data_IF_773193183164
#
_entry.id   IF_773193183164
#
_cell.length_a   1.000
_cell.length_b   1.000
_cell.length_c   1.000
_cell.angle_alpha   90.00
_cell.angle_beta   90.00
_cell.angle_gamma   90.00
#
_symmetry.space_group_name_H-M   'P 1'
#
loop_
_entity.id
_entity.type
_entity.pdbx_description
1 polymer ?
#
# COMPACT_ATOMS: atom_id res chain seq x y z
N UNK A 1 -19.44 -15.71 31.31
CA UNK A 1 -18.28 -14.70 31.51
C UNK A 1 -16.79 -15.67 30.40
N UNK A 2 -17.08 -16.57 29.26
CA UNK A 2 -15.78 -17.03 28.67
C UNK A 2 -16.20 -16.33 26.98
N UNK A 3 -15.40 -15.57 26.47
CA UNK A 3 -14.98 -15.02 25.02
C UNK A 3 -15.34 -15.60 23.99
N UNK A 4 -15.87 -14.96 23.06
CA UNK A 4 -16.24 -15.29 21.82
C UNK A 4 -15.21 -14.20 21.22
N UNK A 5 -14.07 -14.18 20.53
CA UNK A 5 -13.13 -14.07 19.46
C UNK A 5 -13.15 -14.81 18.68
N UNK A 6 -14.33 -14.68 18.06
CA UNK A 6 -14.50 -15.19 16.72
C UNK A 6 -13.80 -14.03 15.32
N UNK A 7 -12.10 -14.78 15.14
CA UNK A 7 -11.49 -14.13 13.73
C UNK A 7 -12.87 -13.53 12.78
N UNK A 8 -13.03 -12.75 12.52
CA UNK A 8 -13.50 -11.73 11.15
C UNK A 8 -11.70 -11.21 10.52
N UNK A 9 -11.65 -11.91 10.37
CA UNK A 9 -10.06 -11.41 9.97
C UNK A 9 -9.53 -11.35 8.42
N UNK A 10 -10.86 -10.52 7.63
CA UNK A 10 -10.20 -11.03 6.49
C UNK A 10 -11.69 -10.05 5.79
N UNK A 11 -12.06 -8.91 5.45
CA UNK A 11 -12.72 -8.33 4.67
C UNK A 11 -12.94 -8.62 3.46
N UNK A 12 -12.56 -9.28 3.01
CA UNK A 12 -12.59 -10.21 1.83
C UNK A 12 -13.91 -11.55 2.09
N UNK A 13 -13.99 -11.83 3.37
CA UNK A 13 -15.08 -12.77 4.02
C UNK A 13 -16.35 -12.55 4.02
N UNK A 14 -16.54 -10.98 4.27
CA UNK A 14 -17.56 -10.62 4.24
C UNK A 14 -18.10 -9.99 3.19
N UNK A 15 -17.16 -9.55 2.21
CA UNK A 15 -17.36 -9.10 0.96
C UNK A 15 -18.13 -10.23 0.13
N UNK A 16 -17.31 -11.36 0.11
CA UNK A 16 -17.71 -12.48 -0.51
C UNK A 16 -19.00 -13.36 0.11
N UNK A 17 -19.79 -12.99 1.08
CA UNK A 17 -21.07 -13.32 2.00
C UNK A 17 -21.14 -12.67 0.89
N UNK A 18 -21.35 -10.97 1.09
CA UNK A 18 -22.18 -10.03 0.67
C UNK A 18 -22.63 -10.29 -0.75
N UNK A 19 -21.67 -10.45 -1.33
CA UNK A 19 -21.33 -10.18 -3.19
C UNK A 19 -22.52 -11.72 -3.58
N UNK A 20 -22.81 -12.98 -2.56
CA UNK A 20 -23.28 -14.33 -2.85
C UNK A 20 -24.75 -13.94 -2.43
N UNK A 21 -24.85 -12.44 -1.41
CA UNK A 21 -26.01 -12.76 -0.44
C UNK A 21 -27.38 -12.13 -1.55
N UNK A 22 -26.97 -11.79 -2.75
CA UNK A 22 -28.34 -11.28 -3.52
C UNK A 22 -29.43 -12.36 -3.65
N UNK A 23 -28.96 -13.24 -3.51
CA UNK A 23 -29.92 -14.58 -4.55
C UNK A 23 -30.09 -15.74 -3.94
N UNK A 24 -29.30 -15.91 -2.36
CA UNK A 24 -29.10 -17.03 -1.62
C UNK A 24 -30.24 -16.91 -0.31
N UNK A 25 -31.18 -18.04 -0.93
CA UNK A 25 -32.79 -17.56 0.65
C UNK A 25 -32.17 -18.41 1.97
N UNK A 26 -30.88 -19.25 2.15
CA UNK A 26 -30.52 -20.17 3.14
C UNK A 26 -29.10 -19.85 3.60
N UNK A 27 -28.73 -19.96 4.82
CA UNK A 27 -27.50 -19.98 4.92
C UNK A 27 -27.04 -21.16 6.04
N UNK A 28 -26.11 -22.32 6.10
CA UNK A 28 -26.00 -22.92 7.42
C UNK A 28 -24.51 -22.56 8.17
N UNK A 29 -24.58 -21.60 9.28
CA UNK A 29 -23.34 -21.24 10.17
C UNK A 29 -23.97 -22.20 11.37
N UNK A 30 -22.95 -22.75 11.66
CA UNK A 30 -22.31 -23.37 13.05
C UNK A 30 -23.54 -24.41 13.17
N UNK A 31 -23.85 -25.20 12.50
CA UNK A 31 -25.15 -26.01 12.57
C UNK A 31 -26.97 -25.12 12.56
N UNK A 32 -27.05 -24.22 12.30
CA UNK A 32 -28.35 -23.27 12.73
C UNK A 32 -28.46 -23.00 11.60
N UNK A 33 -29.56 -23.28 10.43
CA UNK A 33 -30.42 -22.49 9.22
C UNK A 33 -30.85 -21.19 9.16
N UNK A 34 -30.10 -20.25 8.88
CA UNK A 34 -30.74 -19.03 8.96
C UNK A 34 -31.23 -18.08 7.92
N UNK A 35 -32.71 -18.24 7.56
CA UNK A 35 -33.14 -18.24 7.26
C UNK A 35 -33.63 -16.26 6.39
N UNK A 36 -32.96 -16.04 5.27
CA UNK A 36 -32.46 -14.64 4.75
C UNK A 36 -33.94 -13.67 4.91
N UNK A 37 -34.73 -13.50 5.35
CA UNK A 37 -36.17 -12.60 5.00
C UNK A 37 -35.59 -10.95 5.00
N UNK A 38 -36.68 -10.00 4.81
CA UNK A 38 -36.14 -8.90 3.83
C UNK A 38 -35.89 -8.33 5.50
N UNK A 39 -36.30 -8.33 6.57
CA UNK A 39 -36.12 -7.63 7.91
C UNK A 39 -34.77 -8.05 8.93
N UNK A 40 -33.95 -9.24 8.01
CA UNK A 40 -32.62 -9.49 8.31
C UNK A 40 -31.83 -9.33 7.50
N UNK A 41 -31.96 -9.01 6.67
CA UNK A 41 -31.05 -8.34 5.29
C UNK A 41 -31.15 -6.94 5.52
N UNK A 42 -32.34 -6.04 5.81
CA UNK A 42 -32.37 -4.55 6.30
C UNK A 42 -31.39 -4.72 7.54
N UNK A 43 -31.51 -5.48 8.96
CA UNK A 43 -30.58 -5.67 9.73
C UNK A 43 -29.15 -5.67 9.77
N UNK A 44 -29.22 -6.51 8.49
CA UNK A 44 -27.60 -6.53 8.22
C UNK A 44 -27.12 -5.25 7.37
N UNK A 45 -27.77 -4.95 6.37
CA UNK A 45 -27.64 -3.40 5.41
C UNK A 45 -27.56 -2.47 6.72
N UNK A 46 -27.71 -1.54 7.79
CA UNK A 46 -28.24 -1.24 8.91
C UNK A 46 -26.82 -1.27 9.57
N UNK A 47 -26.64 -2.20 9.70
CA UNK A 47 -25.26 -2.82 10.49
C UNK A 47 -23.98 -2.55 10.00
N UNK A 48 -24.22 -2.80 8.41
CA UNK A 48 -22.81 -2.13 7.72
C UNK A 48 -22.74 -1.39 7.69
N UNK A 49 -23.97 -0.79 7.20
CA UNK A 49 -23.48 1.18 7.38
C UNK A 49 -22.98 1.92 8.27
N UNK A 50 -23.55 1.00 9.66
CA UNK A 50 -23.26 1.43 10.79
C UNK A 50 -21.45 1.72 11.07
N UNK A 51 -21.15 -0.07 10.70
CA UNK A 51 -19.77 -0.40 10.86
C UNK A 51 -18.58 0.91 9.61
N UNK A 52 -19.38 1.27 8.33
CA UNK A 52 -18.75 1.85 7.27
C UNK A 52 -18.69 3.45 8.17
N UNK A 53 -19.75 3.81 8.50
CA UNK A 53 -19.50 5.04 9.31
C UNK A 53 -18.19 5.34 10.33
N UNK A 54 -18.67 4.22 11.06
CA UNK A 54 -17.24 4.13 12.59
C UNK A 54 -16.08 3.76 12.09
N UNK A 55 -16.17 2.94 10.50
CA UNK A 55 -14.78 2.74 9.95
C UNK A 55 -14.24 4.04 9.49
N UNK A 56 -15.21 4.99 8.79
CA UNK A 56 -14.04 6.09 8.49
C UNK A 56 -14.54 7.15 9.03
N UNK A 57 -15.02 7.31 10.08
CA UNK A 57 -14.84 8.49 11.32
C UNK A 57 -13.17 7.85 11.86
N UNK A 58 -13.38 6.90 12.18
CA UNK A 58 -11.48 6.13 12.89
C UNK A 58 -10.46 6.13 11.80
N UNK A 59 -11.14 6.28 9.95
CA UNK A 59 -10.01 6.63 9.26
C UNK A 59 -9.75 8.08 9.48
N UNK A 60 -10.64 8.83 9.23
CA UNK A 60 -10.71 10.28 9.66
C UNK A 60 -9.49 10.41 10.73
N UNK A 61 -9.74 10.37 12.02
CA UNK A 61 -9.15 10.30 12.83
C UNK A 61 -7.30 9.85 12.93
N UNK A 62 -7.34 8.75 12.08
CA UNK A 62 -5.91 7.80 12.00
C UNK A 62 -5.08 9.13 10.80
N UNK A 63 -5.86 9.67 9.66
CA UNK A 63 -5.51 10.63 8.95
C UNK A 63 -4.52 11.70 9.44
N UNK A 64 -5.36 12.10 10.50
CA UNK A 64 -5.61 13.39 11.31
C UNK A 64 -3.66 13.03 12.01
N UNK A 65 -3.93 11.92 12.58
CA UNK A 65 -2.73 11.70 13.32
C UNK A 65 -1.30 11.69 12.65
N UNK A 66 -1.44 11.04 11.29
CA UNK A 66 -0.65 10.74 10.48
C UNK A 66 -0.13 11.89 9.65
N UNK A 67 -1.03 13.11 9.37
CA UNK A 67 -0.75 14.01 9.43
C UNK A 67 0.31 15.13 10.74
N UNK A 68 -0.04 14.92 11.97
CA UNK A 68 0.91 14.93 12.41
C UNK A 68 2.07 14.64 13.13
N UNK A 69 2.04 13.45 12.80
CA UNK A 69 3.41 12.46 12.90
C UNK A 69 4.27 12.93 11.72
N UNK A 70 4.16 13.30 10.43
CA UNK A 70 4.45 13.67 9.16
C UNK A 70 4.78 14.76 9.54
N UNK A 71 4.67 16.02 10.29
CA UNK A 71 4.66 17.27 10.47
C UNK A 71 5.75 17.38 11.50
N UNK A 72 5.29 16.65 12.65
CA UNK A 72 6.27 16.73 13.50
C UNK A 72 7.80 15.94 13.63
N UNK A 73 8.16 15.02 12.76
CA UNK A 73 9.32 14.70 12.28
C UNK A 73 9.42 14.80 11.49
N UNK A 74 9.12 16.27 10.18
CA UNK A 74 9.67 16.74 9.14
C UNK A 74 9.58 15.73 8.20
N UNK A 75 9.08 14.29 8.15
CA UNK A 75 9.08 13.76 7.09
C UNK A 75 9.61 13.95 5.90
N UNK A 76 8.31 14.71 5.06
CA UNK A 76 8.55 15.02 3.92
C UNK A 76 9.50 15.91 3.91
N UNK A 77 10.55 17.15 4.21
CA UNK A 77 11.54 17.76 4.42
C UNK A 77 12.49 16.56 4.28
N UNK A 78 12.48 15.35 5.36
CA UNK A 78 13.87 14.25 5.30
C UNK A 78 13.60 13.49 4.11
N UNK A 79 12.88 13.04 3.63
CA UNK A 79 12.15 12.90 2.01
C UNK A 79 12.91 13.65 0.85
N UNK A 80 12.94 15.04 0.86
CA UNK A 80 13.54 15.87 -0.10
C UNK A 80 14.71 15.57 0.12
N UNK A 81 15.40 15.91 1.71
CA UNK A 81 16.91 15.74 1.40
C UNK A 81 17.63 15.03 1.22
N UNK A 82 16.95 13.75 1.49
CA UNK A 82 17.13 11.80 0.61
C UNK A 82 17.24 12.09 -0.55
N UNK A 83 16.11 12.64 -0.90
CA UNK A 83 15.94 12.53 -2.99
C UNK A 83 17.38 13.79 -3.39
N UNK A 84 17.67 14.70 -2.79
CA UNK A 84 19.10 15.71 -3.29
C UNK A 84 20.00 15.49 -2.53
N UNK A 85 20.45 14.01 -2.12
CA UNK A 85 21.65 13.74 -1.49
C UNK A 85 22.36 12.87 -3.12
N UNK A 86 23.43 12.96 -2.63
CA UNK A 86 24.50 12.61 -4.00
C UNK A 86 24.15 11.22 -4.31
N UNK A 87 24.01 10.16 -3.16
CA UNK A 87 23.07 8.88 -3.51
C UNK A 87 22.08 8.66 -4.22
N UNK A 88 21.35 9.30 -4.24
CA UNK A 88 20.08 9.08 -4.96
C UNK A 88 20.12 9.95 -6.04
N UNK A 89 20.46 11.37 -6.53
CA UNK A 89 21.29 12.11 -7.50
C UNK A 89 21.87 10.88 -8.60
N UNK A 90 22.50 10.13 -7.74
CA UNK A 90 23.54 9.17 -9.24
C UNK A 90 22.87 7.75 -9.33
N UNK A 91 22.02 7.53 -9.05
CA UNK A 91 20.78 6.30 -8.98
C UNK A 91 19.78 6.55 -9.81
N UNK A 92 19.47 8.27 -10.13
CA UNK A 92 18.56 8.81 -10.97
C UNK A 92 18.72 9.02 -12.22
N UNK A 93 18.15 8.64 -12.96
CA UNK A 93 19.33 8.75 -14.58
C UNK A 93 18.96 10.06 -14.98
N UNK A 94 19.37 10.73 -15.26
CA UNK A 94 19.30 12.47 -15.91
C UNK A 94 18.40 12.98 -15.30
N UNK A 95 17.85 13.11 -13.89
CA UNK A 95 16.14 13.74 -12.86
C UNK A 95 15.20 13.62 -13.75
N UNK A 96 15.55 12.39 -14.11
CA UNK A 96 13.68 12.47 -15.00
C UNK A 96 12.37 13.08 -14.70
N UNK A 97 12.29 13.93 -15.54
CA UNK A 97 10.96 15.25 -15.20
C UNK A 97 9.86 14.37 -14.52
N UNK A 98 9.86 13.45 -14.35
CA UNK A 98 8.54 12.68 -14.02
C UNK A 98 9.24 11.32 -13.36
N UNK A 99 10.25 11.24 -12.53
CA UNK A 99 10.44 10.53 -10.99
C UNK A 99 9.92 10.97 -9.79
N UNK A 100 8.83 9.96 -9.09
CA UNK A 100 8.30 10.67 -8.17
C UNK A 100 9.15 9.70 -6.74
N UNK A 101 8.93 9.65 -6.08
CA UNK A 101 9.20 9.12 -4.58
C UNK A 101 7.95 9.12 -3.48
N UNK A 102 7.83 7.74 -2.32
CA UNK A 102 7.20 8.23 -1.91
C UNK A 102 7.28 7.16 -0.58
N UNK A 103 6.89 6.98 0.50
CA UNK A 103 7.03 5.96 1.72
C UNK A 103 5.90 5.68 2.06
N UNK A 104 5.69 3.82 2.21
CA UNK A 104 4.50 3.08 2.58
C UNK A 104 5.27 2.65 4.10
N UNK A 105 3.87 2.39 4.54
CA UNK A 105 4.35 2.34 6.15
C UNK A 105 3.01 0.98 6.21
N UNK A 106 2.97 -0.08 6.81
CA UNK A 106 2.07 -0.76 7.31
C UNK A 106 0.67 0.07 7.71
N UNK A 107 -0.20 -0.30 7.03
CA UNK A 107 -1.73 0.49 7.30
C UNK A 107 -2.25 0.16 8.80
N UNK A 108 -2.17 1.31 9.44
CA UNK A 108 -2.77 0.98 11.16
C UNK A 108 -4.33 0.93 11.27
N UNK A 109 -5.32 0.52 10.32
CA UNK A 109 -6.25 0.59 10.15
C UNK A 109 -6.81 -0.69 9.54
N UNK A 110 -6.40 -1.20 8.89
CA UNK A 110 -6.36 -2.54 8.01
C UNK A 110 -5.11 -3.77 7.38
N UNK A 111 -5.11 -4.71 8.61
CA UNK A 111 -3.87 -5.49 7.83
C UNK A 111 -4.18 -5.87 6.67
N UNK A 112 -2.67 -6.37 6.09
CA UNK A 112 -2.29 -6.71 4.96
C UNK A 112 -2.65 -5.35 3.51
N UNK A 113 -2.84 -4.25 4.42
CA UNK A 113 -2.51 -3.32 3.31
C UNK A 113 -1.25 -1.87 4.12
N UNK A 114 -0.73 -1.41 2.81
CA UNK A 114 -0.03 -0.51 3.04
C UNK A 114 -0.40 0.88 3.04
N UNK A 115 -0.30 2.07 3.43
CA UNK A 115 -0.77 3.15 3.65
C UNK A 115 0.74 4.15 3.55
N UNK A 116 -0.09 5.05 2.74
CA UNK A 116 0.81 5.97 1.77
C UNK A 116 1.22 7.15 2.80
N UNK A 117 2.19 7.28 3.43
CA UNK A 117 2.62 8.05 4.18
C UNK A 117 2.38 9.71 4.02
N UNK A 118 2.99 9.74 2.56
CA UNK A 118 3.30 11.45 2.27
C UNK A 118 2.85 11.11 0.84
N UNK A 119 2.86 12.65 0.48
CA UNK A 119 2.85 12.62 -1.08
C UNK A 119 3.83 12.10 -1.79
N UNK A 120 3.87 11.76 -3.37
CA UNK A 120 4.69 11.45 -4.24
C UNK A 120 5.49 12.66 -4.15
N UNK A 121 6.88 12.79 -3.84
CA UNK A 121 8.01 13.64 -4.13
C UNK A 121 8.83 13.61 -5.16
N UNK A 122 9.23 14.42 -5.91
CA UNK A 122 9.22 16.06 -6.01
C UNK A 122 7.97 16.34 -6.19
N UNK A 123 6.71 15.81 -7.18
CA UNK A 123 6.06 16.21 -7.47
C UNK A 123 4.42 15.27 -7.56
N UNK A 124 3.34 15.49 -7.44
CA UNK A 124 2.27 14.80 -7.29
C UNK A 124 1.76 14.63 -5.77
N UNK A 125 0.52 13.51 -6.21
CA UNK A 125 -0.71 13.04 -4.91
C UNK A 125 -0.58 12.16 -4.70
N UNK A 126 -1.08 11.63 -3.44
CA UNK A 126 -1.39 10.13 -3.27
C UNK A 126 -1.74 9.83 -1.54
N UNK A 127 -1.07 10.87 -0.95
CA UNK A 127 -0.95 10.60 0.50
C UNK A 127 -2.38 9.71 1.02
N UNK A 128 -2.47 9.32 1.78
CA UNK A 128 -3.61 8.37 3.05
C UNK A 128 -4.01 7.44 1.62
N UNK A 129 -3.91 6.88 0.34
CA UNK A 129 -3.95 5.66 -0.25
C UNK A 129 -3.15 4.76 0.39
N UNK A 130 -4.18 3.08 0.06
CA UNK A 130 -3.91 2.18 0.32
C UNK A 130 -3.94 1.35 -0.01
N UNK A 131 -3.28 0.55 -0.15
CA UNK A 131 -2.82 -0.55 -1.38
C UNK A 131 -2.42 -1.99 -0.73
N UNK A 132 -2.82 -3.21 -1.13
CA UNK A 132 -2.86 -4.33 -0.63
C UNK A 132 -1.02 -5.13 -0.78
N UNK A 133 -0.66 -5.66 0.53
CA UNK A 133 0.85 -6.07 0.27
C UNK A 133 0.67 -7.35 -0.65
N UNK A 134 0.04 -7.64 -1.39
CA UNK A 134 0.02 -9.04 -2.38
C UNK A 134 0.10 -9.05 -3.25
N UNK A 135 0.20 -7.59 -4.10
CA UNK A 135 0.10 -7.32 -5.61
C UNK A 135 1.51 -6.31 -5.33
N UNK A 136 1.94 -6.17 -7.13
CA UNK A 136 2.75 -5.25 -7.77
C UNK A 136 3.91 -5.52 -6.74
N UNK A 137 4.97 -4.24 -6.90
CA UNK A 137 6.77 -4.20 -6.74
C UNK A 137 6.40 -4.04 -5.25
N UNK A 138 5.80 -2.81 -4.35
CA UNK A 138 5.71 -2.66 -3.15
C UNK A 138 4.88 -4.13 -2.56
N UNK A 139 3.80 -4.66 -2.90
CA UNK A 139 3.83 -6.09 -2.23
C UNK A 139 5.06 -7.00 -2.52
N UNK A 140 5.41 -7.09 -3.37
CA UNK A 140 6.30 -7.81 -3.49
C UNK A 140 7.06 -7.76 -2.29
N UNK A 141 8.19 -6.95 -2.26
CA UNK A 141 9.02 -5.73 -0.91
C UNK A 141 8.86 -6.43 0.03
N UNK A 142 7.29 -5.92 0.54
CA UNK A 142 7.14 -6.36 1.83
C UNK A 142 6.95 -7.18 2.59
N UNK A 143 6.35 -8.42 1.32
CA UNK A 143 6.54 -9.94 1.82
C UNK A 143 8.40 -10.74 1.86
N UNK A 144 8.80 -10.19 0.82
CA UNK A 144 10.45 -10.76 0.77
C UNK A 144 11.54 -10.02 1.48
N UNK A 145 11.08 -8.83 1.75
CA UNK A 145 12.29 -7.97 2.29
C UNK A 145 13.53 -7.91 1.58
N UNK A 146 13.37 -8.13 -0.03
CA UNK A 146 14.69 -8.17 -0.80
C UNK A 146 14.27 -6.58 -1.75
N UNK A 147 14.87 -6.32 -1.77
CA UNK A 147 14.60 -4.72 -2.60
C UNK A 147 14.81 -5.27 -4.18
N UNK A 148 13.49 -4.11 -4.35
CA UNK A 148 13.66 -4.98 -6.24
C UNK A 148 13.69 -3.85 -7.67
N UNK A 149 14.32 -3.71 -8.25
CA UNK A 149 14.03 -2.82 -9.52
C UNK A 149 13.84 -3.56 -10.64
N UNK A 150 12.91 -2.48 -11.15
CA UNK A 150 12.55 -3.10 -12.36
C UNK A 150 12.81 -1.91 -13.66
N UNK A 151 13.81 -1.92 -14.66
CA UNK A 151 13.72 -0.86 -15.61
C UNK A 151 12.77 -0.94 -16.83
N UNK A 152 11.79 -1.51 -16.80
CA UNK A 152 10.66 -2.13 -17.58
C UNK A 152 9.69 -2.65 -16.73
N UNK A 153 8.16 -2.39 -16.62
CA UNK A 153 7.16 -3.39 -16.17
C UNK A 153 6.72 -4.35 -17.20
N UNK A 154 7.05 -4.28 -18.46
CA UNK A 154 6.46 -4.94 -19.39
C UNK A 154 7.95 -5.88 -19.60
N UNK A 155 7.59 -7.35 -20.01
CA UNK A 155 8.89 -7.97 -19.93
C UNK A 155 9.00 -7.77 -21.63
N UNK A 156 10.49 -8.33 -21.94
CA UNK A 156 10.50 -7.88 -23.34
C UNK A 156 9.84 -8.46 -24.47
N UNK A 157 9.68 -7.80 -25.12
CA UNK A 157 8.88 -8.13 -26.65
C UNK A 157 9.75 -9.01 -27.63
N UNK A 158 9.28 -10.05 -28.36
CA UNK A 158 10.10 -10.00 -29.64
C UNK A 158 10.67 -9.47 -30.53
N UNK A 159 12.15 -9.18 -31.51
CA UNK A 159 12.35 -8.17 -32.51
C UNK A 159 11.46 -8.29 -33.10
N UNK A 160 10.94 -6.84 -33.42
CA UNK A 160 9.81 -6.39 -34.59
C UNK A 160 8.07 -6.70 -33.80
N UNK A 161 7.98 -7.04 -32.71
CA UNK A 161 6.26 -7.23 -31.88
C UNK A 161 6.16 -6.03 -31.03
N UNK A 162 5.48 -5.61 -31.63
CA UNK A 162 4.24 -4.13 -30.87
C UNK A 162 2.89 -4.54 -30.36
N UNK A 163 3.46 -4.52 -28.97
CA UNK A 163 2.45 -5.09 -28.23
C UNK A 163 0.91 -3.70 -28.63
N UNK A 164 0.06 -4.43 -28.73
CA UNK A 164 -1.47 -3.63 -28.56
C UNK A 164 -1.62 -3.36 -26.95
N UNK A 165 -2.61 -2.10 -26.06
CA UNK A 165 -2.53 -1.78 -24.83
C UNK A 165 -2.65 -2.53 -24.41
N UNK A 166 -3.88 -3.54 -25.16
CA UNK A 166 -4.94 -4.57 -24.20
C UNK A 166 -3.64 -5.59 -24.02
N UNK A 167 -2.60 -6.13 -24.80
CA UNK A 167 -1.75 -7.12 -24.28
C UNK A 167 -0.98 -6.35 -23.47
N UNK A 168 -0.23 -5.32 -23.07
CA UNK A 168 0.17 -4.56 -21.81
C UNK A 168 -0.29 -4.79 -20.76
N UNK A 169 -1.29 -4.52 -20.87
CA UNK A 169 -2.52 -4.11 -19.31
C UNK A 169 -2.49 -6.10 -19.40
N UNK A 170 -2.76 -7.11 -19.90
CA UNK A 170 -2.70 -8.35 -19.69
C UNK A 170 -1.71 -9.17 -19.12
N UNK A 171 -0.32 -8.59 -19.84
CA UNK A 171 1.24 -8.99 -19.21
C UNK A 171 1.46 -8.40 -17.96
N UNK A 172 0.73 -7.18 -17.06
CA UNK A 172 0.97 -6.33 -16.21
C UNK A 172 -0.21 -7.09 -15.22
N UNK A 173 -1.18 -7.51 -15.57
CA UNK A 173 -2.03 -8.38 -14.34
C UNK A 173 -1.97 -9.47 -14.64
N UNK A 174 -0.89 -10.60 -15.58
CA UNK A 174 -0.37 -11.75 -15.31
C UNK A 174 0.24 -11.55 -14.48
N UNK A 175 1.40 -10.84 -14.71
CA UNK A 175 2.86 -10.86 -13.79
C UNK A 175 3.13 -10.41 -12.24
N UNK A 176 2.13 -9.16 -12.03
CA UNK A 176 1.92 -8.75 -11.09
C UNK A 176 0.54 -8.48 -10.26
N UNK A 177 -0.35 -9.68 -10.65
CA UNK A 177 -1.22 -9.99 -9.65
C UNK A 177 -2.49 -8.36 -9.69
N UNK A 178 -2.05 -8.01 -10.56
CA UNK A 178 -2.94 -6.46 -10.55
C UNK A 178 -4.44 -7.04 -11.19
N UNK A 179 -5.32 -5.99 -10.76
CA UNK A 179 -6.55 -5.79 -11.42
C UNK A 179 -6.50 -4.63 -12.71
N UNK A 180 -7.23 -4.57 -13.98
CA UNK A 180 -7.26 -3.71 -15.00
C UNK A 180 -6.96 -2.59 -14.86
N UNK A 181 -8.06 -1.70 -13.69
CA UNK A 181 -7.50 -0.57 -13.20
C UNK A 181 -6.36 -0.20 -12.67
N UNK A 182 -5.82 -0.50 -11.81
CA UNK A 182 -4.56 -1.03 -11.36
C UNK A 182 -3.40 -1.60 -12.27
N UNK A 183 -3.75 -2.49 -13.11
CA UNK A 183 -2.47 -2.16 -14.57
C UNK A 183 -2.36 -1.10 -15.50
N UNK A 184 -3.34 -0.43 -15.62
CA UNK A 184 -3.93 0.57 -16.53
C UNK A 184 -2.95 1.87 -15.99
N UNK A 185 -3.16 2.24 -14.51
CA UNK A 185 -2.56 3.25 -13.42
C UNK A 185 -0.84 3.18 -13.64
N UNK A 186 -0.58 1.42 -13.63
CA UNK A 186 1.08 1.20 -13.18
C UNK A 186 1.06 1.25 -14.71
N UNK A 187 1.46 1.28 -16.08
CA UNK A 187 1.50 1.56 -17.17
C UNK A 187 2.09 2.51 -17.84
N UNK A 188 1.20 3.70 -16.99
CA UNK A 188 1.41 5.14 -16.54
C UNK A 188 3.36 5.11 -16.34
N UNK A 189 3.69 4.76 -15.79
CA UNK A 189 5.21 4.60 -15.05
C UNK A 189 5.69 3.27 -15.33
N UNK A 190 6.40 3.15 -15.54
CA UNK A 190 7.28 1.98 -16.63
C UNK A 190 8.57 1.41 -15.56
N UNK A 191 9.34 1.89 -15.09
CA UNK A 191 10.46 1.77 -14.70
C UNK A 191 10.21 1.65 -12.74
N UNK A 192 10.71 1.00 -11.74
CA UNK A 192 10.12 1.19 -10.45
C UNK A 192 11.56 0.45 -9.67
N UNK A 193 11.51 1.40 -8.54
CA UNK A 193 12.74 1.27 -7.18
C UNK A 193 11.42 0.98 -6.46
N UNK A 194 12.24 -0.34 -5.57
CA UNK A 194 11.70 -0.02 -3.87
C UNK A 194 12.55 -1.33 -3.24
N UNK A 195 12.50 -0.28 -1.50
CA UNK A 195 13.32 -1.04 -1.12
C UNK A 195 12.46 -0.84 0.76
N UNK A 196 12.76 -1.94 1.29
CA UNK A 196 12.28 -2.38 2.87
C UNK A 196 13.23 -1.05 3.52
N UNK A 197 12.57 -0.08 4.71
CA UNK A 197 13.30 0.52 5.69
C UNK A 197 13.19 -0.31 6.56
N UNK A 198 14.60 -0.85 7.19
CA UNK A 198 15.07 -1.51 8.49
C UNK A 198 15.27 -0.95 9.27
N UNK A 199 14.63 -0.81 10.80
CA UNK A 199 15.13 -0.07 11.70
C UNK A 199 15.04 -0.87 12.87
N UNK A 200 16.16 -0.61 13.36
CA UNK A 200 16.54 -1.45 14.71
C UNK A 200 15.84 -3.63 14.36
N UNK A 201 16.39 -3.75 13.15
CA UNK A 201 16.12 -4.91 12.94
C UNK A 201 14.52 -5.78 12.19
N UNK A 202 13.88 -4.51 12.61
CA UNK A 202 12.63 -4.76 12.22
C UNK A 202 12.12 -3.61 10.79
N UNK A 203 11.42 -4.57 9.81
CA UNK A 203 10.95 -3.49 8.64
C UNK A 203 9.78 -2.27 9.39
N UNK A 204 10.26 -1.44 9.26
CA UNK A 204 9.31 -0.16 9.64
C UNK A 204 8.11 0.42 8.24
N UNK A 205 8.77 0.18 7.15
CA UNK A 205 8.12 0.54 5.77
C UNK A 205 8.70 0.39 4.79
N UNK A 206 8.47 0.79 3.57
CA UNK A 206 9.18 1.00 2.51
C UNK A 206 9.28 2.30 1.82
N UNK A 207 10.45 2.35 1.20
CA UNK A 207 11.11 3.41 0.00
C UNK A 207 10.44 3.12 -1.28
N UNK A 208 9.73 4.29 -2.17
CA UNK A 208 9.22 3.46 -3.14
C UNK A 208 9.44 4.80 -4.24
N UNK A 209 10.22 4.30 -5.63
CA UNK A 209 10.25 5.28 -6.49
C UNK A 209 9.61 4.72 -7.75
N UNK A 210 9.43 5.60 -8.90
CA UNK A 210 9.00 5.18 -9.91
C UNK A 210 9.39 6.29 -11.27
N UNK A 211 8.94 6.10 -12.41
CA UNK A 211 9.52 7.16 -12.96
C UNK A 211 8.56 6.30 -14.64
N UNK A 212 8.34 7.34 -15.73
CA UNK A 212 7.73 7.23 -16.95
C UNK A 212 8.65 6.66 -17.93
N UNK A 213 9.74 7.02 -17.31
CA UNK A 213 11.05 6.61 -18.55
C UNK A 213 11.32 4.96 -17.97
N UNK A 214 11.78 4.40 -19.49
CA UNK A 214 12.35 3.41 -18.98
C UNK A 214 14.20 3.42 -18.13
N UNK A 215 14.20 2.24 -17.41
CA UNK A 215 15.64 1.92 -17.03
C UNK A 215 16.48 3.12 -16.24
N UNK A 216 15.26 3.98 -15.88
CA UNK A 216 15.17 5.73 -15.37
C UNK A 216 16.34 5.34 -13.69
N UNK A 217 16.46 4.07 -12.99
CA UNK A 217 17.40 3.66 -12.23
C UNK A 217 18.72 3.03 -12.38
N UNK A 218 19.56 3.32 -11.80
CA UNK A 218 20.97 3.01 -11.63
C UNK A 218 21.32 1.77 -11.00
N UNK A 219 21.46 0.54 -11.05
CA UNK A 219 21.53 -0.73 -10.41
C UNK A 219 22.91 -0.72 -10.08
N UNK A 220 24.13 -0.19 -10.43
CA UNK A 220 25.87 0.63 -9.39
C UNK A 220 25.05 0.86 -8.43
N UNK A 221 23.98 1.99 -7.88
CA UNK A 221 23.64 2.88 -7.14
C UNK A 221 23.04 2.39 -5.99
N UNK A 222 22.49 1.27 -6.29
CA UNK A 222 21.46 0.70 -5.55
C UNK A 222 21.42 -0.06 -3.66
N UNK A 223 22.45 -0.42 -3.58
CA UNK A 223 23.30 -0.61 -2.29
C UNK A 223 23.03 1.11 -1.41
N UNK A 224 23.98 1.67 -2.32
CA UNK A 224 24.09 3.08 -1.36
C UNK A 224 22.66 3.88 -1.09
N UNK A 225 21.74 3.75 -2.14
CA UNK A 225 20.13 4.05 -2.11
C UNK A 225 19.88 3.68 -0.52
N UNK A 226 20.09 1.83 -0.56
CA UNK A 226 19.28 1.30 0.47
C UNK A 226 19.65 2.05 1.49
N UNK A 227 21.11 1.87 1.82
CA UNK A 227 21.81 2.48 3.16
C UNK A 227 21.57 3.53 3.38
N UNK A 228 21.28 4.54 2.73
CA UNK A 228 21.14 5.93 2.92
C UNK A 228 19.40 6.27 3.61
N UNK A 229 19.02 6.15 2.61
CA UNK A 229 17.11 5.91 2.56
C UNK A 229 16.88 5.55 4.29
N UNK A 230 17.71 4.28 4.24
CA UNK A 230 17.56 3.13 5.75
C UNK A 230 17.86 4.15 6.93
N UNK A 231 18.78 5.04 6.54
CA UNK A 231 19.53 5.97 8.01
C UNK A 231 18.85 6.85 7.98
N UNK A 232 18.25 7.53 7.04
CA UNK A 232 17.62 8.76 6.81
C UNK A 232 15.96 8.49 7.56
N UNK A 233 15.38 7.37 6.95
CA UNK A 233 13.84 7.87 6.71
C UNK A 233 13.69 6.38 8.21
N UNK A 234 14.62 5.43 8.13
CA UNK A 234 14.13 4.56 9.46
C UNK A 234 13.31 4.88 10.34
N UNK A 235 14.42 5.30 11.17
CA UNK A 235 14.35 5.67 12.84
C UNK A 235 13.04 7.15 12.62
N UNK A 236 12.90 7.74 11.26
CA UNK A 236 11.38 8.32 11.98
C UNK A 236 9.83 7.88 11.13
N UNK A 237 10.35 6.61 10.27
CA UNK A 237 9.06 5.87 10.24
C UNK A 237 8.62 5.14 11.53
N UNK A 238 9.27 4.72 12.04
CA UNK A 238 9.56 3.87 13.65
C UNK A 238 8.60 4.93 14.20
N UNK A 239 9.60 6.16 14.68
CA UNK A 239 8.51 6.75 15.65
C UNK A 239 7.05 7.43 15.21
N UNK A 240 6.85 7.08 13.91
CA UNK A 240 6.04 7.43 13.28
C UNK A 240 4.60 6.10 13.73
N UNK A 241 5.11 4.96 13.42
CA UNK A 241 3.90 3.97 13.74
C UNK A 241 4.38 3.98 15.21
N UNK A 242 4.92 4.16 15.86
CA UNK A 242 4.76 4.31 17.60
C UNK A 242 3.87 5.26 17.86
N UNK A 243 3.87 6.45 17.36
CA UNK A 243 2.58 7.44 17.68
C UNK A 243 1.26 6.84 17.03
N UNK A 244 1.28 6.35 16.07
CA UNK A 244 -0.34 5.71 15.56
C UNK A 244 -0.33 4.30 16.44
N UNK A 245 0.28 3.57 16.75
CA UNK A 245 0.17 2.38 17.63
C UNK A 245 -0.93 2.94 19.33
N UNK A 246 -0.18 4.00 19.44
CA UNK A 246 -0.62 4.52 20.78
C UNK A 246 -2.38 5.13 20.38
N UNK A 247 -2.49 5.76 19.32
CA UNK A 247 -3.93 6.30 19.11
C UNK A 247 -4.67 5.26 19.06
N UNK A 248 -4.37 3.74 17.96
CA UNK A 248 -4.77 2.78 18.08
C UNK A 248 -5.45 2.32 19.33
N UNK A 249 -4.62 1.83 20.50
CA UNK A 249 -4.92 1.49 21.85
C UNK A 249 -5.97 2.70 23.00
N UNK A 250 -5.80 3.57 22.63
CA UNK A 250 -6.78 4.96 23.42
C UNK A 250 -7.99 4.69 22.93
N UNK A 251 -8.22 4.06 21.73
CA UNK A 251 -9.82 4.07 21.23
C UNK A 251 -10.08 2.25 21.88
N UNK A 252 -9.63 1.57 22.21
CA UNK A 252 -10.32 0.57 22.79
C UNK A 252 -10.54 0.17 23.88
N UNK A 253 -10.89 1.43 24.92
CA UNK A 253 -10.69 1.29 26.08
C UNK A 253 -11.99 2.77 26.37
N UNK A 254 -12.67 3.10 25.11
CA UNK A 254 -14.00 3.79 25.72
C UNK A 254 -14.99 2.73 25.24
#
# INVERSE_FOLDING_TARGET
MIGLWIVARSESFLWLILGIFGSLRRIKLFGAEIELNEQTKRKIQSAAGEIDAALEEYKGRVDKEVARTVARYQIEQALSNLIDSDEVKSFVAERSKTFRCTIYIPDPIRYGRLYQLVDYCPSGAGRARTFSVRYGVIGRVWRTEVPTQEGDLLPPSAPGEVRTHEQEIDAVMSNWGMNRREAESALKHRSYFCCPLIHENSKVGLLYMDSTERDAFDHEQRVAVIEKATSAMGPLVSKTLDDLSTVALQIEVE
#
